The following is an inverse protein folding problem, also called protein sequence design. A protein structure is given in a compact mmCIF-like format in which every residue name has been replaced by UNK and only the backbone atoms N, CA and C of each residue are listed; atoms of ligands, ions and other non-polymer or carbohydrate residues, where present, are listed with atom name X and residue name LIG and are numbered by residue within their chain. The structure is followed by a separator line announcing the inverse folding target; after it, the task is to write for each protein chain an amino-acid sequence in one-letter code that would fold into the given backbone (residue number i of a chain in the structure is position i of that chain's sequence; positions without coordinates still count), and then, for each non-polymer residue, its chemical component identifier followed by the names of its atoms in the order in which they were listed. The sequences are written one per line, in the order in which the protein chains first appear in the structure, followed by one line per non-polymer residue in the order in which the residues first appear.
data_IF_158886473066
#
_entry.id   IF_158886473066
#
_cell.length_a   1.000
_cell.length_b   1.000
_cell.length_c   1.000
_cell.angle_alpha   90.00
_cell.angle_beta   90.00
_cell.angle_gamma   90.00
#
_symmetry.space_group_name_H-M   'P 1'
#
loop_
_entity.id
_entity.type
_entity.pdbx_description
1 polymer ?
#
# COMPACT_ATOMS: atom_id res chain seq x y z
N UNK A 1 11.53 25.68 9.58
CA UNK A 1 12.14 24.49 9.36
C UNK A 1 13.13 24.73 7.81
N UNK A 2 14.06 25.07 7.92
CA UNK A 2 14.83 25.61 6.34
C UNK A 2 15.08 24.10 5.91
N UNK A 3 15.25 23.71 3.89
CA UNK A 3 15.25 22.42 3.51
C UNK A 3 16.65 21.78 4.17
N UNK A 4 17.45 22.57 3.81
CA UNK A 4 18.82 22.01 4.50
C UNK A 4 18.66 21.62 6.15
N UNK A 5 17.80 21.92 6.92
CA UNK A 5 17.55 21.42 8.41
C UNK A 5 17.35 20.20 8.54
N UNK A 6 16.22 20.00 7.70
CA UNK A 6 15.41 18.62 7.28
C UNK A 6 17.18 17.98 6.77
N UNK A 7 17.46 18.01 5.76
CA UNK A 7 18.50 17.34 5.23
C UNK A 7 19.62 16.66 5.45
N UNK A 8 19.98 17.72 6.73
CA UNK A 8 20.62 17.53 7.68
C UNK A 8 20.43 16.45 8.49
N UNK A 9 19.15 16.78 9.41
CA UNK A 9 19.14 15.93 10.18
C UNK A 9 18.73 14.24 9.82
N UNK A 10 18.28 14.15 8.35
CA UNK A 10 17.84 12.86 7.94
C UNK A 10 19.07 12.38 7.42
N UNK A 11 19.98 13.16 7.15
CA UNK A 11 21.73 12.09 6.77
C UNK A 11 22.06 11.83 8.09
N UNK A 12 22.13 12.88 9.08
CA UNK A 12 22.79 12.33 10.58
C UNK A 12 22.02 11.18 10.82
N UNK A 13 20.51 10.65 10.70
CA UNK A 13 19.63 9.82 11.41
C UNK A 13 19.92 8.36 10.96
N UNK A 14 20.43 8.22 9.59
CA UNK A 14 20.75 7.41 8.70
C UNK A 14 22.12 6.95 9.12
N UNK A 15 23.11 7.40 9.57
CA UNK A 15 24.10 7.19 9.79
C UNK A 15 24.82 6.88 11.08
N UNK A 16 24.13 7.41 12.15
CA UNK A 16 24.42 7.60 13.40
C UNK A 16 22.89 7.36 14.56
N UNK A 17 23.40 6.36 15.50
CA UNK A 17 24.69 5.91 16.21
C UNK A 17 25.21 4.72 15.41
N UNK A 18 24.83 4.30 14.57
CA UNK A 18 25.41 2.71 13.79
C UNK A 18 24.17 3.22 12.07
N UNK A 19 25.18 3.48 11.13
CA UNK A 19 24.51 2.77 9.84
C UNK A 19 23.58 2.32 9.31
N UNK A 20 22.60 2.41 9.00
CA UNK A 20 21.64 1.39 8.67
C UNK A 20 19.79 2.04 9.27
N UNK A 21 18.91 1.01 9.63
CA UNK A 21 18.00 1.05 10.49
C UNK A 21 17.91 -0.48 10.92
N UNK A 22 18.25 -1.38 10.30
CA UNK A 22 18.18 -2.81 10.54
C UNK A 22 19.43 -3.55 10.57
N UNK A 23 18.86 -4.55 11.87
CA UNK A 23 19.90 -5.32 12.36
C UNK A 23 19.45 -6.69 12.57
N UNK A 24 20.31 -8.18 12.58
CA UNK A 24 19.97 -9.26 12.82
C UNK A 24 19.83 -9.45 14.05
N UNK A 25 19.29 -9.80 15.04
CA UNK A 25 19.13 -10.35 16.54
C UNK A 25 19.01 -12.19 16.34
N UNK A 26 20.11 -12.58 17.45
CA UNK A 26 19.53 -14.43 17.87
C UNK A 26 18.65 -14.08 18.92
N UNK A 27 17.25 -15.23 18.09
CA UNK A 27 16.70 -15.39 18.98
C UNK A 27 16.82 -16.88 20.09
N UNK A 28 17.50 -17.38 19.84
CA UNK A 28 18.32 -18.69 20.84
C UNK A 28 19.39 -18.80 21.92
N UNK A 29 19.56 -19.26 22.64
CA UNK A 29 20.41 -19.50 23.66
C UNK A 29 21.49 -19.77 22.83
N UNK A 30 22.70 -19.19 23.40
CA UNK A 30 23.81 -19.70 22.46
C UNK A 30 25.46 -19.70 23.36
N UNK A 31 24.84 -19.91 24.72
CA UNK A 31 26.06 -19.61 26.32
C UNK A 31 26.66 -21.11 26.15
N UNK A 32 26.08 -22.46 25.82
CA UNK A 32 26.60 -23.30 26.76
C UNK A 32 27.22 -23.79 25.43
N UNK A 33 28.17 -25.42 25.26
CA UNK A 33 28.15 -26.06 24.74
C UNK A 33 26.63 -26.91 24.26
N UNK A 34 26.00 -27.27 25.19
CA UNK A 34 24.37 -27.87 24.72
C UNK A 34 23.94 -27.29 24.03
N UNK A 35 23.79 -25.62 24.00
CA UNK A 35 23.01 -25.04 23.31
C UNK A 35 23.90 -24.32 21.72
N UNK A 36 24.62 -24.73 21.39
CA UNK A 36 25.73 -24.91 20.45
C UNK A 36 25.35 -26.01 19.86
N UNK A 37 25.02 -27.21 20.73
CA UNK A 37 25.05 -28.79 19.54
C UNK A 37 23.32 -28.66 19.28
N UNK A 38 22.70 -27.98 19.52
CA UNK A 38 21.28 -27.90 19.60
C UNK A 38 20.77 -26.89 18.48
N UNK A 39 22.23 -25.56 18.29
CA UNK A 39 21.70 -25.02 17.39
C UNK A 39 22.46 -25.29 16.40
N UNK A 40 23.33 -25.87 16.18
CA UNK A 40 24.30 -26.03 15.00
C UNK A 40 24.59 -28.01 14.64
N UNK A 41 25.84 -28.24 14.77
CA UNK A 41 26.05 -30.01 14.75
C UNK A 41 26.59 -30.50 16.06
N UNK A 42 25.06 -31.68 16.42
CA UNK A 42 24.69 -32.23 15.61
C UNK A 42 22.96 -32.27 15.34
N UNK A 43 22.96 -31.42 16.31
CA UNK A 43 21.28 -30.97 16.73
C UNK A 43 20.09 -30.22 15.48
N UNK A 44 20.89 -29.42 14.50
CA UNK A 44 20.25 -28.87 13.46
C UNK A 44 20.19 -30.01 12.31
N UNK A 45 20.57 -31.80 12.66
CA UNK A 45 20.00 -32.22 11.44
C UNK A 45 18.52 -32.82 11.76
N UNK A 46 17.99 -32.73 13.17
CA UNK A 46 16.25 -33.44 13.10
C UNK A 46 15.99 -32.33 12.63
N UNK A 47 15.63 -30.94 12.26
CA UNK A 47 14.75 -30.16 11.70
C UNK A 47 14.91 -30.43 10.55
N UNK A 48 16.40 -30.11 9.87
CA UNK A 48 16.48 -30.41 8.22
C UNK A 48 15.70 -31.75 8.03
N UNK A 49 15.98 -32.80 8.62
CA UNK A 49 14.98 -34.04 8.21
C UNK A 49 13.17 -33.86 8.60
N UNK A 50 13.41 -33.51 9.52
CA UNK A 50 11.66 -33.38 9.65
C UNK A 50 11.34 -32.12 8.53
N UNK A 51 11.75 -31.09 7.91
CA UNK A 51 11.30 -30.35 6.66
C UNK A 51 11.15 -30.99 5.87
N UNK A 52 12.57 -31.94 5.18
CA UNK A 52 12.48 -32.88 4.09
C UNK A 52 11.55 -33.53 4.28
N UNK A 53 10.98 -34.38 5.37
CA UNK A 53 9.95 -35.32 5.46
C UNK A 53 8.48 -34.45 5.06
N UNK A 54 8.22 -33.18 5.84
CA UNK A 54 7.38 -32.48 5.34
C UNK A 54 7.48 -30.83 5.57
N UNK A 55 7.58 -29.99 3.96
CA UNK A 55 7.95 -28.83 3.79
C UNK A 55 7.40 -27.89 4.83
N UNK A 56 5.99 -28.15 5.06
CA UNK A 56 5.29 -27.20 6.13
C UNK A 56 6.19 -27.39 7.28
N UNK A 57 6.72 -28.11 7.61
CA UNK A 57 7.80 -28.33 8.90
C UNK A 57 8.86 -26.60 8.85
N UNK A 58 8.81 -26.37 7.88
CA UNK A 58 9.89 -24.71 7.53
C UNK A 58 9.29 -23.84 8.63
N UNK A 59 7.80 -23.72 8.10
CA UNK A 59 7.20 -22.94 9.71
C UNK A 59 7.35 -22.81 10.57
N UNK A 60 7.59 -23.73 11.33
CA UNK A 60 7.90 -24.68 12.50
C UNK A 60 9.12 -24.05 12.95
N UNK A 61 10.00 -24.83 12.29
CA UNK A 61 11.49 -25.00 12.82
C UNK A 61 12.05 -23.53 12.14
N UNK A 62 11.75 -22.67 11.23
CA UNK A 62 12.71 -21.82 11.26
C UNK A 62 11.77 -20.58 11.00
N UNK A 63 12.43 -18.94 11.05
CA UNK A 63 11.86 -18.09 10.81
C UNK A 63 11.01 -17.77 9.83
N UNK A 64 10.49 -18.28 8.36
CA UNK A 64 10.18 -18.38 7.57
C UNK A 64 8.44 -17.74 7.80
N UNK A 65 7.97 -17.91 8.39
CA UNK A 65 6.55 -17.67 8.95
C UNK A 65 6.55 -16.73 9.54
N UNK A 66 7.33 -15.91 9.65
CA UNK A 66 7.30 -14.60 10.00
C UNK A 66 8.30 -13.41 9.23
N UNK A 67 9.04 -14.12 8.00
CA UNK A 67 9.67 -13.25 7.32
C UNK A 67 9.23 -12.60 6.03
N UNK A 68 9.54 -11.95 5.82
CA UNK A 68 9.11 -10.67 4.85
C UNK A 68 10.04 -10.46 3.85
N UNK A 69 10.02 -10.83 2.34
CA UNK A 69 11.05 -10.31 1.45
C UNK A 69 10.63 -8.55 1.02
N UNK A 70 11.17 -7.61 1.10
CA UNK A 70 10.64 -6.15 0.63
C UNK A 70 12.03 -6.23 -0.78
N UNK A 71 11.27 -6.83 -1.71
CA UNK A 71 12.26 -6.41 -3.33
C UNK A 71 11.82 -5.66 -3.98
N UNK A 72 12.98 -4.57 -4.64
CA UNK A 72 12.99 -4.01 -5.31
C UNK A 72 14.03 -3.34 -6.53
N UNK A 73 13.71 -2.96 -7.81
CA UNK A 73 14.83 -3.03 -8.70
C UNK A 73 15.27 -1.08 -8.61
N UNK A 74 14.22 -0.40 -7.75
CA UNK A 74 14.05 1.18 -7.59
C UNK A 74 14.20 1.75 -8.69
N UNK A 75 13.34 1.31 -9.56
CA UNK A 75 12.97 1.77 -10.79
C UNK A 75 11.67 3.41 -10.81
N UNK A 76 10.96 2.89 -9.83
CA UNK A 76 9.61 4.36 -8.96
C UNK A 76 9.94 4.79 -7.71
N UNK A 77 10.55 5.32 -7.62
CA UNK A 77 11.18 5.57 -6.01
C UNK A 77 10.91 7.05 -5.74
N UNK A 78 9.65 6.75 -4.80
CA UNK A 78 9.07 8.36 -4.29
C UNK A 78 9.12 9.71 -5.04
N UNK A 79 8.88 9.59 -5.92
CA UNK A 79 8.89 10.55 -7.44
C UNK A 79 10.55 11.18 -7.27
N UNK A 80 11.01 10.56 -6.76
CA UNK A 80 12.41 10.56 -7.32
C UNK A 80 12.92 9.90 -8.66
N UNK A 81 11.50 8.88 -9.52
CA UNK A 81 12.03 7.95 -10.73
C UNK A 81 12.69 7.31 -10.56
N UNK A 82 13.63 6.49 -11.39
CA UNK A 82 14.45 5.31 -11.93
C UNK A 82 15.28 6.08 -11.10
N UNK A 83 15.72 5.72 -9.72
CA UNK A 83 17.46 6.45 -8.98
C UNK A 83 18.54 4.50 -9.24
N UNK A 84 17.76 3.53 -9.39
CA UNK A 84 18.53 2.14 -9.10
C UNK A 84 18.67 1.66 -7.70
N UNK A 85 18.95 0.42 -7.81
CA UNK A 85 18.58 -0.90 -6.54
C UNK A 85 19.39 -0.40 -5.27
N UNK A 86 20.77 0.46 -5.85
CA UNK A 86 21.78 0.66 -4.50
C UNK A 86 21.10 1.68 -3.50
N UNK A 87 20.60 2.72 -4.44
CA UNK A 87 20.15 4.30 -3.76
C UNK A 87 18.43 3.97 -3.55
N UNK A 88 17.77 2.86 -3.58
CA UNK A 88 16.86 2.51 -3.20
C UNK A 88 16.90 2.02 -2.17
N UNK A 89 18.25 1.56 -1.38
CA UNK A 89 18.13 0.73 -0.50
C UNK A 89 17.44 1.34 1.14
N UNK A 90 17.87 2.99 1.41
CA UNK A 90 17.05 3.36 2.36
C UNK A 90 15.80 3.79 2.37
N UNK A 91 15.02 3.54 1.46
CA UNK A 91 13.22 4.01 1.38
C UNK A 91 13.13 2.33 1.63
N UNK A 92 13.87 0.88 1.15
CA UNK A 92 13.04 -0.80 1.68
C UNK A 92 13.85 -0.54 3.00
N UNK A 93 14.41 -0.35 3.86
CA UNK A 93 15.05 -0.71 5.03
C UNK A 93 13.69 0.26 6.01
N UNK A 94 13.15 1.72 5.12
CA UNK A 94 12.12 2.44 6.08
C UNK A 94 10.82 1.54 6.28
N UNK A 95 11.04 0.86 4.82
CA UNK A 95 9.68 -0.42 4.71
C UNK A 95 9.52 -0.96 5.82
N UNK A 96 11.21 -2.10 6.03
CA UNK A 96 11.15 -3.30 7.22
C UNK A 96 10.84 -2.72 8.54
N UNK A 97 11.06 -1.43 8.72
CA UNK A 97 10.90 -0.86 10.22
C UNK A 97 9.54 -0.62 9.81
N UNK A 98 8.75 0.23 9.43
CA UNK A 98 7.47 -0.01 9.61
C UNK A 98 6.72 -1.83 9.25
N UNK A 99 6.95 -2.92 8.87
CA UNK A 99 6.68 -4.06 8.99
C UNK A 99 7.04 -4.46 10.42
N UNK A 100 8.45 -4.50 10.85
CA UNK A 100 8.51 -4.45 12.67
C UNK A 100 7.44 -4.14 13.37
N UNK A 101 7.85 -2.32 13.14
CA UNK A 101 7.36 -1.35 14.43
C UNK A 101 5.73 -1.91 14.18
N UNK A 102 4.93 -2.30 13.50
CA UNK A 102 3.53 -2.22 13.56
C UNK A 102 2.86 -3.77 13.39
N UNK A 103 4.05 -4.79 12.54
CA UNK A 103 3.23 -6.13 12.89
C UNK A 103 4.01 -6.98 13.47
N UNK A 104 5.08 -6.54 13.69
CA UNK A 104 5.46 -7.21 14.14
C UNK A 104 6.29 -8.38 13.40
N UNK A 105 6.84 -8.25 12.04
CA UNK A 105 7.04 -8.89 11.01
C UNK A 105 8.62 -8.42 10.77
N UNK A 106 9.74 -9.64 10.63
CA UNK A 106 10.91 -9.38 10.12
C UNK A 106 10.95 -9.14 8.79
N UNK A 107 11.86 -8.55 8.21
CA UNK A 107 11.87 -8.22 6.94
C UNK A 107 13.60 -8.42 6.08
N UNK A 108 13.96 -9.05 5.51
CA UNK A 108 14.93 -8.81 4.56
C UNK A 108 14.52 -8.13 3.21
N UNK A 109 15.49 -6.72 3.02
CA UNK A 109 15.23 -6.01 1.77
C UNK A 109 15.98 -6.13 1.01
N UNK A 110 15.50 -7.01 -0.28
CA UNK A 110 16.43 -6.46 -1.58
C UNK A 110 16.82 -6.08 -2.53
N UNK A 111 17.55 -5.58 -2.65
CA UNK A 111 17.44 -4.78 -4.04
C UNK A 111 18.19 -5.31 -4.84
N UNK A 112 17.13 -5.15 -5.99
CA UNK A 112 17.76 -6.17 -7.55
C UNK A 112 18.34 -5.44 -8.49
N UNK A 113 18.84 -5.77 -9.04
CA UNK A 113 20.25 -4.73 -10.30
C UNK A 113 19.38 -5.84 -11.35
N UNK A 114 18.12 -5.77 -11.54
CA UNK A 114 17.64 -6.07 -12.80
C UNK A 114 16.39 -5.45 -12.75
N UNK A 115 16.60 -4.94 -14.31
CA UNK A 115 15.84 -4.02 -15.11
C UNK A 115 14.96 -5.04 -16.15
N UNK A 116 15.32 -5.77 -16.68
CA UNK A 116 13.94 -6.90 -16.89
C UNK A 116 13.46 -7.93 -16.14
N UNK A 117 12.13 -7.80 -17.04
CA UNK A 117 11.25 -8.41 -15.59
C UNK A 117 11.73 -9.95 -15.54
N UNK A 118 11.53 -10.93 -16.57
CA UNK A 118 12.30 -11.84 -16.46
C UNK A 118 13.14 -12.17 -15.71
N UNK A 119 14.20 -11.43 -15.79
CA UNK A 119 15.62 -11.36 -14.67
C UNK A 119 15.04 -11.54 -13.09
N UNK A 120 14.12 -10.00 -12.63
CA UNK A 120 13.53 -10.45 -11.52
C UNK A 120 12.94 -11.09 -11.16
N UNK A 121 11.81 -11.87 -12.25
CA UNK A 121 11.11 -12.73 -11.82
C UNK A 121 11.88 -14.01 -11.54
N UNK A 122 12.93 -14.23 -12.15
CA UNK A 122 13.28 -15.53 -12.07
C UNK A 122 14.10 -15.42 -10.67
N UNK A 123 15.52 -14.42 -10.77
CA UNK A 123 16.06 -13.97 -9.35
C UNK A 123 14.74 -14.16 -8.03
N UNK A 124 13.81 -13.27 -7.79
CA UNK A 124 12.40 -13.59 -6.64
C UNK A 124 12.39 -15.27 -6.67
N UNK A 125 11.91 -15.98 -7.70
CA UNK A 125 11.63 -17.16 -7.37
C UNK A 125 12.58 -18.14 -6.86
N UNK A 126 14.52 -17.64 -7.46
CA UNK A 126 15.19 -18.69 -6.76
C UNK A 126 15.58 -18.22 -5.08
N UNK A 127 15.06 -17.60 -4.52
CA UNK A 127 15.36 -16.94 -3.35
C UNK A 127 13.99 -17.08 -2.67
N UNK A 128 12.50 -17.27 -2.93
CA UNK A 128 11.45 -17.27 -2.44
C UNK A 128 11.15 -18.52 -1.42
N UNK A 129 11.86 -19.43 -1.23
CA UNK A 129 11.96 -20.47 -0.74
C UNK A 129 12.17 -19.99 0.99
N UNK A 130 12.97 -18.80 0.86
CA UNK A 130 13.68 -18.29 2.66
C UNK A 130 12.30 -17.74 3.16
N UNK A 131 11.61 -16.98 2.38
CA UNK A 131 9.87 -15.93 3.01
C UNK A 131 8.75 -17.12 3.29
N UNK A 132 8.25 -16.67 4.06
CA UNK A 132 6.92 -16.12 4.73
C UNK A 132 6.07 -15.67 3.26
N UNK A 133 6.34 -14.49 2.58
CA UNK A 133 5.90 -13.74 1.84
C UNK A 133 6.62 -12.54 1.21
N UNK A 134 6.05 -12.45 -0.27
CA UNK A 134 6.97 -10.91 -0.69
C UNK A 134 6.41 -9.86 -0.98
N UNK A 135 6.82 -8.51 -0.49
CA UNK A 135 6.53 -7.27 -0.93
C UNK A 135 7.26 -6.56 -2.19
N UNK A 136 6.51 -6.61 -2.92
CA UNK A 136 7.34 -5.60 -4.21
C UNK A 136 6.86 -4.05 -4.03
N UNK A 137 8.36 -3.54 -4.05
CA UNK A 137 8.31 -1.88 -3.84
C UNK A 137 8.71 -1.10 -5.37
N UNK A 138 8.63 0.14 -5.01
CA UNK A 138 9.41 0.74 -6.06
C UNK A 138 9.46 0.41 -7.57
N UNK A 139 8.56 -0.53 -8.05
CA UNK A 139 8.89 -0.82 -9.38
C UNK A 139 8.26 -0.19 -10.19
N UNK A 140 8.46 0.44 -11.55
CA UNK A 140 7.71 1.26 -11.92
C UNK A 140 6.44 0.62 -13.09
N UNK A 141 5.67 0.87 -13.75
CA UNK A 141 4.40 0.65 -14.36
C UNK A 141 4.75 1.06 -15.84
N UNK A 142 4.65 -0.11 -16.66
CA UNK A 142 3.72 -1.54 -16.24
C UNK A 142 4.36 -2.67 -16.36
N UNK A 143 5.88 -2.76 -16.06
CA UNK A 143 6.62 -3.58 -15.65
C UNK A 143 6.34 -4.51 -14.03
N UNK A 144 5.71 -3.54 -13.14
CA UNK A 144 5.62 -4.07 -11.87
C UNK A 144 3.76 -4.98 -12.24
N UNK A 145 3.16 -5.15 -12.61
CA UNK A 145 1.79 -5.56 -13.21
C UNK A 145 2.74 -7.10 -13.51
N UNK A 146 3.44 -7.19 -14.50
CA UNK A 146 3.55 -8.31 -14.90
C UNK A 146 4.57 -9.06 -14.22
N UNK A 147 5.57 -8.74 -13.10
CA UNK A 147 6.32 -8.75 -12.17
C UNK A 147 5.56 -9.52 -11.00
N UNK A 148 4.24 -9.00 -10.49
CA UNK A 148 3.41 -9.05 -9.75
C UNK A 148 2.74 -10.59 -10.08
N UNK A 149 1.99 -10.53 -10.89
CA UNK A 149 1.16 -11.60 -11.44
C UNK A 149 1.65 -12.77 -11.95
N UNK A 150 3.26 -12.77 -12.51
CA UNK A 150 3.83 -13.67 -12.85
C UNK A 150 4.76 -14.48 -11.48
N UNK A 151 4.58 -14.04 -10.35
CA UNK A 151 5.20 -14.13 -8.83
C UNK A 151 3.88 -14.73 -8.28
N UNK A 152 2.84 -14.09 -8.68
CA UNK A 152 1.43 -14.81 -7.48
C UNK A 152 1.32 -16.31 -8.51
N UNK A 153 1.36 -16.06 -9.71
CA UNK A 153 1.16 -17.22 -10.60
C UNK A 153 2.16 -18.38 -10.17
N UNK A 154 3.19 -18.44 -10.04
CA UNK A 154 4.14 -19.10 -9.90
C UNK A 154 4.72 -19.45 -8.68
N UNK A 155 4.24 -18.71 -7.23
CA UNK A 155 4.72 -18.91 -6.40
C UNK A 155 3.47 -19.62 -5.23
N UNK A 156 3.78 -20.48 -4.46
CA UNK A 156 2.78 -20.61 -2.80
C UNK A 156 3.25 -19.60 -1.95
N UNK A 157 3.39 -18.45 -1.76
CA UNK A 157 3.35 -17.66 -1.01
C UNK A 157 3.09 -16.42 -1.17
N UNK A 158 1.76 -15.06 0.15
CA UNK A 158 1.42 -14.16 -0.66
C UNK A 158 2.38 -13.24 -1.36
N UNK A 159 2.31 -12.84 -2.34
CA UNK A 159 2.81 -11.99 -3.32
C UNK A 159 1.94 -10.37 -3.25
N UNK A 160 2.84 -9.41 -3.05
CA UNK A 160 1.93 -8.25 -2.98
C UNK A 160 2.28 -6.83 -3.58
N UNK A 161 2.25 -5.86 -4.35
CA UNK A 161 2.60 -4.89 -4.48
C UNK A 161 2.25 -3.44 -4.09
N UNK A 162 2.67 -3.30 -2.89
CA UNK A 162 2.41 -2.00 -1.83
C UNK A 162 1.53 -0.62 -2.86
N UNK A 163 2.58 -0.25 -3.29
CA UNK A 163 2.47 1.00 -4.84
C UNK A 163 0.94 1.18 -5.21
N UNK A 164 0.34 -0.44 -5.96
CA UNK A 164 -0.46 -0.88 -6.35
C UNK A 164 -1.83 -0.74 -5.21
N UNK A 165 -1.72 -2.07 -4.64
CA UNK A 165 -2.81 -2.15 -3.64
C UNK A 165 -2.96 -1.73 -1.99
N UNK A 166 -1.93 -1.65 -1.63
CA UNK A 166 -1.73 -0.86 -0.70
C UNK A 166 -2.58 0.37 -0.48
N UNK A 167 -2.04 1.38 -1.45
CA UNK A 167 -2.46 2.85 -2.18
C UNK A 167 -3.61 2.90 -2.51
N UNK A 168 -4.83 1.53 -3.30
CA UNK A 168 -6.09 1.46 -3.66
C UNK A 168 -6.63 1.42 -2.50
N UNK A 169 -6.25 0.60 -1.30
CA UNK A 169 -7.08 0.05 -0.30
C UNK A 169 -7.56 1.10 0.99
N UNK A 170 -6.20 1.79 0.66
CA UNK A 170 -6.34 3.51 1.43
C UNK A 170 -7.40 3.79 0.96
N UNK A 171 -7.07 4.52 -0.08
CA UNK A 171 -7.98 5.14 -0.89
C UNK A 171 -9.52 4.66 -0.67
N UNK A 172 -9.73 3.67 -1.36
CA UNK A 172 -10.82 2.84 -1.38
C UNK A 172 -11.81 2.72 0.48
N UNK A 173 -10.87 2.90 1.70
CA UNK A 173 -11.26 2.97 2.52
C UNK A 173 -11.97 4.74 3.00
N UNK A 174 -10.90 5.50 2.67
CA UNK A 174 -11.20 6.50 2.42
C UNK A 174 -12.25 7.35 1.82
N UNK A 175 -12.29 6.94 1.03
CA UNK A 175 -13.31 6.95 -0.12
C UNK A 175 -15.08 6.50 0.22
N UNK A 176 -14.99 5.52 0.61
CA UNK A 176 -16.45 5.23 0.98
C UNK A 176 -16.55 5.65 2.35
N UNK A 177 -16.33 6.18 3.29
CA UNK A 177 -16.10 6.94 4.01
C UNK A 177 -16.59 8.45 3.83
N UNK A 178 -16.03 8.91 2.98
CA UNK A 178 -16.21 10.66 2.22
C UNK A 178 -18.01 10.42 1.86
N UNK A 179 -17.44 9.05 1.10
CA UNK A 179 -19.34 9.21 -0.01
C UNK A 179 -20.27 8.95 1.14
N UNK A 180 -20.14 8.49 2.05
CA UNK A 180 -21.25 8.51 3.20
C UNK A 180 -21.46 9.69 3.99
N UNK A 181 -20.29 10.43 4.01
CA UNK A 181 -20.49 11.84 5.12
C UNK A 181 -20.95 12.74 3.92
N UNK A 182 -21.11 12.35 2.54
CA UNK A 182 -21.54 13.56 1.77
C UNK A 182 -22.87 13.20 0.60
N UNK A 183 -23.20 11.39 1.84
CA UNK A 183 -24.59 11.19 1.09
C UNK A 183 -24.60 11.00 0.06
N UNK A 184 -23.68 10.51 -1.05
CA UNK A 184 -23.37 9.83 -2.51
C UNK A 184 -23.11 8.06 -2.30
N UNK A 185 -23.34 7.71 -3.50
CA UNK A 185 -23.13 6.22 -3.40
C UNK A 185 -22.27 5.86 -4.33
N UNK A 186 -21.12 4.95 -3.74
CA UNK A 186 -20.01 4.46 -4.57
C UNK A 186 -20.82 4.01 -6.41
N UNK A 187 -21.52 3.35 -6.60
CA UNK A 187 -22.44 3.14 -7.90
C UNK A 187 -22.68 4.05 -8.80
N UNK A 188 -23.12 5.41 -8.07
CA UNK A 188 -23.76 5.82 -8.56
C UNK A 188 -22.84 7.48 -8.89
N UNK A 189 -21.67 7.17 -8.05
CA UNK A 189 -20.54 8.63 -8.46
C UNK A 189 -19.78 8.44 -9.69
N UNK A 190 -19.73 9.61 -9.95
CA UNK A 190 -18.93 9.96 -10.87
C UNK A 190 -17.27 10.59 -10.57
N UNK A 191 -16.78 9.22 -10.53
CA UNK A 191 -14.94 9.28 -10.65
C UNK A 191 -14.02 9.46 -11.53
N UNK A 192 -13.72 10.69 -11.09
CA UNK A 192 -12.15 11.25 -12.04
C UNK A 192 -11.03 10.60 -11.38
N UNK A 193 -10.26 9.87 -12.54
CA UNK A 193 -8.56 9.71 -11.22
C UNK A 193 -7.70 10.07 -12.92
N UNK A 194 -6.33 10.77 -12.40
CA UNK A 194 -5.52 10.60 -12.42
C UNK A 194 -4.73 10.55 -12.44
N UNK A 195 -3.51 9.97 -13.24
CA UNK A 195 -2.40 8.82 -13.37
C UNK A 195 -2.72 7.91 -13.64
N UNK A 196 -2.60 7.05 -14.77
CA UNK A 196 -2.82 5.87 -14.81
C UNK A 196 -1.82 4.71 -15.05
N UNK A 197 -0.84 5.04 -13.84
CA UNK A 197 0.46 3.95 -12.97
C UNK A 197 -0.16 2.87 -12.16
N UNK A 198 0.45 2.77 -11.28
CA UNK A 198 0.50 1.65 -10.50
C UNK A 198 -0.81 1.54 -9.43
N UNK A 199 -0.68 2.82 -8.47
CA UNK A 199 -1.67 3.14 -7.94
C UNK A 199 -3.17 3.44 -8.69
N UNK A 200 -3.10 4.49 -10.09
CA UNK A 200 -4.26 4.77 -9.90
C UNK A 200 -5.34 3.69 -11.10
N UNK A 201 -4.21 2.63 -11.38
CA UNK A 201 -5.14 1.37 -12.30
C UNK A 201 -5.39 0.30 -10.96
N UNK A 202 -4.43 -0.06 -10.26
CA UNK A 202 -5.55 -0.47 -9.26
C UNK A 202 -6.29 -0.25 -8.25
N UNK A 203 -6.14 1.37 -7.68
CA UNK A 203 -7.42 2.16 -7.24
C UNK A 203 -8.91 2.00 -7.87
N UNK A 204 -8.62 2.41 -9.61
CA UNK A 204 -10.01 1.91 -10.06
C UNK A 204 -10.41 -0.16 -10.26
N UNK A 205 -9.54 -0.64 -10.29
CA UNK A 205 -9.77 -2.12 -10.02
C UNK A 205 -10.64 -2.27 -9.02
N UNK A 206 -9.87 -1.81 -7.35
CA UNK A 206 -10.86 -2.03 -6.57
C UNK A 206 -12.00 -1.41 -6.33
N UNK A 207 -12.09 -0.15 -6.73
CA UNK A 207 -13.82 0.20 -6.65
C UNK A 207 -14.20 -0.14 -7.51
N UNK A 208 -13.65 -0.88 -8.37
CA UNK A 208 -14.76 -1.70 -9.16
C UNK A 208 -15.75 -2.95 -8.46
N UNK A 209 -14.75 -3.72 -8.03
CA UNK A 209 -14.75 -4.91 -6.96
C UNK A 209 -15.58 -4.23 -6.11
N UNK A 210 -15.83 -3.37 -5.18
CA UNK A 210 -16.44 -2.87 -4.33
C UNK A 210 -17.49 -2.52 -4.51
N UNK A 211 -18.09 -2.23 -6.02
CA UNK A 211 -19.76 -1.68 -6.52
C UNK A 211 -19.87 -0.70 -7.61
N UNK A 212 -18.45 0.20 -7.41
CA UNK A 212 -18.54 1.50 -8.26
C UNK A 212 -18.91 1.01 -9.95
N UNK A 213 -20.13 1.49 -10.69
CA UNK A 213 -19.88 1.24 -12.14
C UNK A 213 -19.13 2.41 -12.94
N UNK A 214 -18.28 1.17 -13.71
CA UNK A 214 -17.22 1.01 -14.15
C UNK A 214 -17.51 2.22 -15.38
N UNK A 215 -18.78 2.53 -16.26
CA UNK A 215 -19.47 3.48 -16.54
C UNK A 215 -19.43 5.06 -16.42
N UNK A 216 -19.17 5.20 -15.06
CA UNK A 216 -19.26 6.11 -14.22
C UNK A 216 -17.71 6.40 -13.90
N UNK A 217 -16.63 6.08 -14.46
CA UNK A 217 -15.22 5.94 -14.24
C UNK A 217 -14.56 6.61 -15.36
N UNK A 218 -13.74 7.24 -15.06
CA UNK A 218 -13.17 8.08 -15.78
C UNK A 218 -11.45 8.39 -16.08
N UNK A 219 -10.37 7.15 -16.60
CA UNK A 219 -9.12 7.60 -16.35
C UNK A 219 -8.28 8.46 -16.55
N UNK A 220 -7.28 9.03 -16.74
CA UNK A 220 -6.76 9.93 -17.39
C UNK A 220 -4.83 9.68 -17.12
N UNK A 221 -3.98 9.53 -18.18
CA UNK A 221 -2.73 9.93 -18.45
C UNK A 221 -2.35 11.27 -18.93
N UNK A 222 -0.57 11.31 -19.03
CA UNK A 222 -0.47 12.40 -19.31
C UNK A 222 -0.76 13.02 -21.06
N UNK A 223 -1.65 11.69 -21.74
CA UNK A 223 -2.39 12.17 -23.06
C UNK A 223 -3.60 12.76 -22.75
N UNK A 224 -4.54 12.82 -21.49
CA UNK A 224 -5.37 13.03 -21.46
C UNK A 224 -6.37 11.70 -21.10
N UNK A 225 -7.47 11.49 -21.35
CA UNK A 225 -8.63 11.07 -20.91
C UNK A 225 -8.20 9.22 -21.87
N UNK A 226 -8.14 8.09 -21.02
CA UNK A 226 -8.46 6.90 -21.85
C UNK A 226 -9.40 6.66 -22.24
N UNK A 227 -9.68 6.70 -23.88
CA UNK A 227 -10.82 6.21 -24.57
C UNK A 227 -10.48 4.91 -25.73
N UNK A 228 -11.59 4.28 -25.72
CA UNK A 228 -11.68 3.16 -26.80
C UNK A 228 -10.67 2.94 -28.06
N UNK A 229 -10.85 4.83 -28.51
CA UNK A 229 -9.69 5.25 -29.85
C UNK A 229 -8.51 5.45 -29.82
N UNK A 230 -7.97 5.52 -28.65
CA UNK A 230 -6.53 5.54 -28.34
C UNK A 230 -5.73 4.13 -29.03
N UNK A 231 -4.59 4.16 -29.56
CA UNK A 231 -4.10 3.29 -29.96
C UNK A 231 -2.53 3.13 -29.33
N UNK A 232 -2.45 3.67 -28.17
CA UNK A 232 -0.87 3.39 -27.36
C UNK A 232 -1.36 3.12 -26.25
N UNK A 233 -2.72 2.30 -25.92
CA UNK A 233 -2.74 1.68 -24.73
C UNK A 233 -2.43 0.31 -24.43
N UNK A 234 -1.75 0.14 -23.25
CA UNK A 234 -1.71 -1.05 -22.64
C UNK A 234 -2.99 -1.84 -22.59
N UNK A 235 -2.75 -3.10 -22.39
CA UNK A 235 -4.02 -4.18 -21.50
C UNK A 235 -4.23 -3.59 -20.23
N UNK A 236 -3.76 -2.98 -19.31
CA UNK A 236 -4.32 -2.31 -18.28
C UNK A 236 -5.15 -1.35 -18.53
N UNK A 237 -4.21 -0.65 -18.77
CA UNK A 237 -5.57 1.02 -19.76
C UNK A 237 -6.17 1.01 -20.33
N UNK A 238 -6.19 -0.64 -21.31
CA UNK A 238 -7.70 -0.89 -22.31
C UNK A 238 -8.51 -1.01 -21.44
N UNK A 239 -8.33 -1.42 -20.53
CA UNK A 239 -9.55 -2.11 -19.45
C UNK A 239 -10.25 -1.09 -18.85
N UNK A 240 -9.96 -0.03 -18.73
CA UNK A 240 -10.56 1.35 -18.26
C UNK A 240 -10.76 2.74 -19.43
N UNK A 241 -10.50 1.65 -20.91
CA UNK A 241 -11.08 2.63 -22.09
C UNK A 241 -12.41 2.93 -21.94
N UNK A 242 -12.98 4.17 -21.88
CA UNK A 242 -14.22 4.98 -21.90
C UNK A 242 -14.85 4.74 -23.24
N UNK A 243 -16.09 5.04 -23.88
CA UNK A 243 -17.37 5.60 -24.81
C UNK A 243 -17.36 7.02 -24.27
N UNK A 244 -16.64 7.35 -23.82
CA UNK A 244 -17.91 8.76 -23.16
C UNK A 244 -16.91 9.88 -24.19
N UNK A 245 -17.19 10.83 -24.26
CA UNK A 245 -16.74 12.28 -25.29
C UNK A 245 -15.92 12.91 -24.88
N UNK A 246 -15.51 12.69 -23.36
CA UNK A 246 -14.31 13.70 -22.70
C UNK A 246 -12.99 13.21 -23.02
N UNK A 247 -12.22 14.28 -23.75
CA UNK A 247 -10.93 13.81 -23.60
C UNK A 247 -9.48 15.01 -22.50
N UNK A 248 -10.12 15.83 -22.21
CA UNK A 248 -9.30 16.54 -21.19
C UNK A 248 -9.63 16.44 -19.91
N UNK A 249 -8.75 16.46 -19.01
CA UNK A 249 -9.18 16.93 -17.09
C UNK A 249 -10.37 17.71 -17.08
N UNK A 250 -10.28 18.56 -17.63
CA UNK A 250 -11.20 19.76 -17.71
C UNK A 250 -12.90 19.33 -18.05
N UNK A 251 -12.84 18.28 -19.33
CA UNK A 251 -14.28 18.07 -19.76
C UNK A 251 -14.51 16.85 -18.81
N UNK A 252 -13.40 15.96 -18.03
CA UNK A 252 -13.62 15.21 -17.53
C UNK A 252 -14.64 15.24 -16.10
N UNK A 253 -13.88 16.81 -15.81
CA UNK A 253 -13.90 17.17 -14.33
C UNK A 253 -15.85 17.88 -14.12
N UNK A 254 -16.48 17.74 -15.21
CA UNK A 254 -17.61 18.75 -15.05
C UNK A 254 -18.56 17.82 -14.78
N UNK A 255 -19.13 18.30 -13.22
CA UNK A 255 -20.41 17.15 -12.28
C UNK A 255 -19.70 16.08 -11.68
N UNK A 256 -18.11 15.98 -11.75
CA UNK A 256 -17.74 14.88 -11.46
C UNK A 256 -17.82 14.85 -9.57
N UNK A 257 -18.25 13.98 -8.92
CA UNK A 257 -18.59 13.57 -7.38
C UNK A 257 -17.13 13.43 -7.19
N UNK A 258 -16.10 12.82 -7.88
CA UNK A 258 -14.87 12.27 -7.08
C UNK A 258 -13.58 12.12 -8.05
N UNK A 259 -12.52 13.26 -7.52
CA UNK A 259 -11.36 13.25 -8.02
C UNK A 259 -9.99 12.56 -7.36
N UNK A 260 -9.49 11.83 -7.94
CA UNK A 260 -8.57 10.73 -7.39
C UNK A 260 -7.04 11.59 -7.96
N UNK A 261 -6.22 12.32 -7.28
CA UNK A 261 -4.65 12.52 -8.40
C UNK A 261 -3.67 11.53 -7.63
N UNK A 262 -2.94 10.83 -8.68
CA UNK A 262 -1.78 10.38 -8.44
C UNK A 262 -0.79 10.31 -9.26
N UNK A 263 -0.59 11.65 -10.21
CA UNK A 263 0.05 11.95 -10.85
C UNK A 263 1.38 13.12 -10.47
N UNK A 264 0.62 14.40 -10.63
CA UNK A 264 1.54 15.36 -10.82
C UNK A 264 1.23 16.76 -9.80
N UNK A 265 1.85 17.43 -9.08
CA UNK A 265 1.68 18.38 -8.60
C UNK A 265 0.46 19.96 -9.22
N UNK A 266 -0.21 20.59 -8.81
CA UNK A 266 -0.71 21.35 -9.17
C UNK A 266 -1.34 21.17 -10.29
N UNK A 267 -1.85 20.34 -10.20
CA UNK A 267 -3.08 19.55 -12.20
C UNK A 267 -4.27 20.25 -11.59
N UNK A 268 -4.74 20.28 -10.35
CA UNK A 268 -6.55 20.84 -10.21
C UNK A 268 -6.38 21.92 -9.36
N UNK A 269 -6.92 23.07 -11.14
CA UNK A 269 -6.79 24.32 -10.36
C UNK A 269 -8.34 25.15 -9.69
N UNK A 270 -8.19 26.13 -9.36
CA UNK A 270 -9.75 26.84 -8.81
C UNK A 270 -11.50 26.10 -9.79
N UNK A 271 -10.79 26.72 -11.13
CA UNK A 271 -11.77 26.81 -11.92
C UNK A 271 -12.18 25.18 -12.34
N UNK A 272 -11.35 24.42 -12.48
CA UNK A 272 -11.61 22.70 -12.79
C UNK A 272 -12.14 22.43 -10.98
N UNK A 273 -11.93 22.88 -10.08
CA UNK A 273 -12.49 22.53 -8.43
C UNK A 273 -14.23 22.84 -8.74
N UNK A 274 -14.63 24.60 -9.51
CA UNK A 274 -15.82 25.01 -9.38
C UNK A 274 -16.82 23.90 -10.39
N UNK A 275 -15.85 22.94 -11.49
CA UNK A 275 -16.69 22.29 -12.36
C UNK A 275 -17.58 20.96 -11.95
N UNK A 276 -16.75 20.93 -10.54
CA UNK A 276 -17.22 19.48 -9.91
C UNK A 276 -18.88 19.45 -9.19
N UNK A 277 -19.08 18.47 -8.97
CA UNK A 277 -20.19 18.40 -8.68
C UNK A 277 -20.57 19.27 -6.91
N UNK A 278 -21.72 19.06 -6.17
CA UNK A 278 -21.22 19.69 -4.63
C UNK A 278 -21.56 18.35 -4.35
N UNK A 279 -20.50 19.06 -3.10
CA UNK A 279 -20.22 18.35 -1.78
C UNK A 279 -19.36 17.11 -2.82
N UNK A 280 -18.05 17.65 -3.33
CA UNK A 280 -17.32 17.07 -4.32
C UNK A 280 -16.13 16.47 -2.87
N UNK A 281 -15.24 15.26 -3.78
CA UNK A 281 -14.57 14.68 -2.79
C UNK A 281 -13.50 14.34 -3.20
N UNK A 282 -12.13 14.92 -3.11
CA UNK A 282 -10.61 15.23 -3.54
C UNK A 282 -9.57 14.26 -2.63
N UNK A 283 -9.23 13.27 -3.46
CA UNK A 283 -7.89 12.41 -3.11
C UNK A 283 -6.53 13.66 -3.76
N UNK A 284 -6.16 14.35 -3.38
CA UNK A 284 -4.79 15.12 -4.04
C UNK A 284 -3.46 14.16 -3.34
N UNK A 285 -3.38 12.92 -4.10
CA UNK A 285 -2.02 12.44 -3.45
C UNK A 285 -0.82 12.50 -3.81
N UNK A 286 -0.12 13.65 -4.80
CA UNK A 286 0.81 13.46 -5.32
C UNK A 286 1.62 13.93 -4.46
N UNK A 287 2.97 13.33 -4.36
CA UNK A 287 4.24 13.77 -3.58
C UNK A 287 5.60 14.36 -4.24
N UNK A 288 6.60 15.50 -3.53
CA UNK A 288 5.62 16.09 -1.96
C UNK A 288 4.92 16.87 -2.03
N UNK A 289 3.99 17.03 -3.35
CA UNK A 289 3.31 18.56 -3.32
C UNK A 289 1.54 17.89 -4.03
N UNK A 290 0.37 18.55 -3.38
CA UNK A 290 -0.58 17.54 -3.94
C UNK A 290 -0.96 18.06 -5.14
N UNK A 291 -2.29 17.84 -5.74
CA UNK A 291 -2.73 18.31 -7.17
C UNK A 291 -3.48 19.76 -6.90
N UNK A 292 -3.40 19.85 -5.73
CA UNK A 292 -4.14 21.09 -5.31
C UNK A 292 -3.76 21.39 -3.62
N UNK A 293 -3.31 22.35 -3.38
CA UNK A 293 -2.83 22.82 -1.75
C UNK A 293 -4.48 22.73 -1.30
N UNK A 294 -4.60 22.40 0.05
CA UNK A 294 -5.64 22.25 0.63
C UNK A 294 -6.20 23.44 1.05
N UNK A 295 -5.26 24.40 1.39
CA UNK A 295 -6.03 25.87 1.71
C UNK A 295 -6.43 26.43 0.64
N UNK A 296 -5.89 26.45 -0.20
CA UNK A 296 -6.56 27.20 -1.65
C UNK A 296 -7.59 25.92 -2.43
N UNK A 297 -8.11 24.49 -1.94
CA UNK A 297 -9.31 24.45 -2.34
C UNK A 297 -10.42 24.52 -1.29
N UNK A 298 -10.01 25.14 -0.07
CA UNK A 298 -11.10 25.72 1.23
C UNK A 298 -10.96 26.95 0.74
N UNK A 299 -10.36 27.56 0.00
CA UNK A 299 -10.81 29.28 -0.50
C UNK A 299 -11.68 28.95 -1.59
N UNK A 300 -11.46 28.26 -2.04
CA UNK A 300 -12.27 27.84 -3.81
C UNK A 300 -13.68 27.85 -2.91
N UNK A 301 -13.71 26.65 -2.44
CA UNK A 301 -15.19 25.71 -1.39
C UNK A 301 -15.20 25.32 -0.36
N UNK A 302 -16.03 24.98 0.33
CA UNK A 302 -16.38 25.43 1.78
C UNK A 302 -16.88 23.81 2.04
N UNK A 303 -17.92 22.95 0.68
CA UNK A 303 -18.72 22.05 0.78
C UNK A 303 -17.51 20.61 0.44
N UNK A 304 -16.39 20.72 0.61
CA UNK A 304 -15.35 19.36 0.18
C UNK A 304 -15.30 18.43 1.47
N UNK A 305 -15.05 16.95 0.90
CA UNK A 305 -14.04 16.37 2.04
C UNK A 305 -12.20 16.11 1.05
N UNK A 306 -11.48 16.39 1.79
CA UNK A 306 -9.98 16.32 0.97
C UNK A 306 -9.26 15.45 1.36
N UNK A 307 -8.21 14.83 0.77
CA UNK A 307 -7.59 13.68 1.45
C UNK A 307 -6.07 14.15 0.75
N UNK A 308 -5.04 14.19 1.40
CA UNK A 308 -3.77 14.21 0.78
C UNK A 308 -2.66 13.34 1.23
N UNK A 309 -1.44 13.11 1.01
CA UNK A 309 -0.44 11.76 1.21
C UNK A 309 0.59 12.43 2.22
N UNK A 310 0.12 13.49 2.46
CA UNK A 310 1.04 14.53 3.67
C UNK A 310 0.48 14.47 5.19
N UNK A 311 1.61 14.04 5.79
CA UNK A 311 1.07 13.87 7.52
C UNK A 311 0.95 15.27 8.11
N UNK A 312 0.46 16.53 7.92
CA UNK A 312 0.58 17.99 8.10
C UNK A 312 -0.77 18.36 7.64
N UNK A 313 -1.14 17.66 7.60
CA UNK A 313 -2.91 17.66 6.89
C UNK A 313 -4.05 16.52 7.70
N UNK A 314 -5.44 17.10 8.16
CA UNK A 314 -6.29 15.66 8.17
C UNK A 314 -6.59 14.72 7.07
N UNK A 315 -7.10 13.96 7.50
CA UNK A 315 -7.15 12.92 6.31
C UNK A 315 -5.97 12.36 5.16
N UNK A 316 -4.91 11.56 6.26
CA UNK A 316 -3.56 11.60 5.48
C UNK A 316 -3.99 9.85 4.77
N UNK A 317 -3.30 9.80 3.54
CA UNK A 317 -3.79 8.78 2.84
C UNK A 317 -2.17 7.99 2.88
N UNK A 318 -2.01 7.16 3.58
CA UNK A 318 -0.96 6.20 3.64
C UNK A 318 -0.76 5.07 3.76
N UNK A 319 -0.26 4.07 2.90
CA UNK A 319 -0.55 2.60 2.76
C UNK A 319 -0.06 2.18 4.23
N UNK A 320 0.62 2.75 5.16
CA UNK A 320 1.25 2.09 6.00
C UNK A 320 -0.26 1.55 6.98
N UNK A 321 -1.61 2.39 6.70
CA UNK A 321 -2.72 2.18 7.00
C UNK A 321 -2.76 0.46 6.87
N UNK A 322 -2.09 -0.22 5.33
CA UNK A 322 -2.77 -1.64 5.37
C UNK A 322 -1.35 -2.32 5.10
N UNK A 323 0.02 -2.18 4.44
CA UNK A 323 0.61 -2.88 3.98
C UNK A 323 1.21 -3.69 5.51
N UNK A 324 1.57 -3.29 6.70
CA UNK A 324 2.00 -4.30 7.38
C UNK A 324 0.91 -5.29 8.06
N UNK A 325 -0.32 -4.73 8.07
CA UNK A 325 -0.97 -5.61 9.02
C UNK A 325 -1.93 -6.19 8.24
N UNK A 326 -1.92 -6.35 6.66
CA UNK A 326 -2.61 -7.25 5.02
C UNK A 326 -1.62 -8.61 5.49
N UNK A 327 0.03 -8.14 5.55
CA UNK A 327 0.95 -9.50 5.49
C UNK A 327 1.04 -10.13 7.15
N UNK A 328 0.59 -9.64 7.68
CA UNK A 328 0.55 -10.22 8.83
C UNK A 328 -0.90 -11.12 9.20
N UNK A 329 -2.12 -10.71 8.68
CA UNK A 329 -3.23 -11.81 8.69
C UNK A 329 -3.12 -12.99 7.38
N UNK A 330 -2.26 -12.13 6.32
CA UNK A 330 -1.98 -13.65 5.29
C UNK A 330 -1.07 -14.72 6.01
N UNK A 331 0.12 -14.19 6.88
CA UNK A 331 0.77 -14.88 6.98
C UNK A 331 0.25 -15.80 8.82
N UNK A 332 -0.66 -15.14 9.50
CA UNK A 332 -1.64 -15.76 10.27
C UNK A 332 -2.24 -16.73 10.13
N UNK A 333 -2.94 -16.62 8.94
CA UNK A 333 -3.73 -17.78 8.54
C UNK A 333 -3.16 -18.73 7.11
N UNK A 334 -1.40 -18.56 7.20
CA UNK A 334 -0.74 -19.51 6.11
C UNK A 334 -1.52 -19.53 5.11
N UNK A 335 -1.98 -17.54 4.21
CA UNK A 335 -2.35 -17.76 3.22
C UNK A 335 -1.25 -17.92 2.14
N UNK A 336 -1.85 -18.64 0.41
CA UNK A 336 -0.71 -18.72 -0.09
C UNK A 336 -0.72 -17.78 -1.48
N UNK A 337 -1.95 -16.69 -1.15
CA UNK A 337 -1.84 -15.34 -1.51
C UNK A 337 -2.46 -14.47 -1.33
N UNK A 338 -2.57 -13.22 -1.36
CA UNK A 338 -3.44 -11.74 -0.75
C UNK A 338 -4.56 -11.74 -2.16
N UNK A 339 -5.64 -12.15 -1.88
CA UNK A 339 -6.62 -12.24 -3.34
C UNK A 339 -7.13 -11.00 -2.69
N UNK A 340 -8.46 -10.82 -3.72
CA UNK A 340 -9.31 -9.68 -3.90
C UNK A 340 -10.26 -9.42 -2.38
N UNK A 341 -10.90 -10.77 -2.10
CA UNK A 341 -11.86 -10.83 -0.74
C UNK A 341 -10.72 -10.17 0.54
N UNK A 342 -9.31 -10.71 0.59
CA UNK A 342 -8.61 -10.28 1.92
C UNK A 342 -8.36 -8.89 1.53
N UNK A 343 -8.11 -8.00 0.36
CA UNK A 343 -8.20 -6.71 -0.23
C UNK A 343 -9.50 -5.86 0.50
N UNK A 344 -10.39 -6.88 -0.23
CA UNK A 344 -12.22 -5.98 0.37
C UNK A 344 -12.31 -5.92 2.03
N UNK A 345 -11.47 -6.80 2.68
CA UNK A 345 -11.36 -7.15 4.44
C UNK A 345 -10.59 -6.29 4.83
N UNK A 346 -9.40 -6.11 4.51
CA UNK A 346 -8.81 -4.83 5.15
C UNK A 346 -9.42 -3.40 4.40
N UNK A 347 -10.41 -3.05 3.54
CA UNK A 347 -10.62 -1.94 3.41
C UNK A 347 -11.48 -1.52 4.19
N UNK A 348 -12.84 -2.78 4.65
CA UNK A 348 -13.72 -2.30 5.25
C UNK A 348 -13.03 -2.25 7.06
N UNK A 349 -12.16 -2.96 7.47
CA UNK A 349 -11.70 -3.41 8.51
C UNK A 349 -10.71 -1.81 9.04
N UNK A 350 -10.50 -0.86 8.01
CA UNK A 350 -9.87 0.36 7.91
C UNK A 350 -11.24 1.27 8.39
N UNK A 351 -12.06 1.36 7.23
CA UNK A 351 -13.06 2.31 6.96
C UNK A 351 -13.96 1.97 8.24
N UNK A 352 -14.17 0.93 8.66
CA UNK A 352 -15.23 1.04 10.43
C UNK A 352 -13.76 1.11 11.65
N UNK A 353 -12.89 0.89 11.66
CA UNK A 353 -12.17 1.68 12.91
C UNK A 353 -12.32 3.11 13.10
N UNK A 354 -12.96 4.18 12.30
CA UNK A 354 -12.99 5.69 12.43
C UNK A 354 -14.40 6.23 13.22
N UNK A 355 -15.84 5.31 13.06
CA UNK A 355 -16.84 4.93 13.89
C UNK A 355 -16.61 4.64 15.61
N UNK A 356 -15.44 4.05 15.73
CA UNK A 356 -15.34 3.85 16.79
C UNK A 356 -14.89 4.87 17.56
N UNK A 357 -14.16 5.39 19.07
CA UNK A 357 -13.74 6.06 19.71
C UNK A 357 -12.12 6.22 19.93
N UNK A 358 -11.12 6.88 19.21
CA UNK A 358 -9.94 6.99 19.26
C UNK A 358 -9.07 6.75 20.56
N UNK A 359 -8.58 5.91 20.84
CA UNK A 359 -7.35 5.95 22.50
C UNK A 359 -6.86 7.47 22.45
N UNK A 360 -7.10 7.62 23.67
CA UNK A 360 -6.38 9.02 24.02
C UNK A 360 -4.62 9.14 23.91
N UNK A 361 -3.60 7.86 23.62
CA UNK A 361 -3.14 7.74 23.28
C UNK A 361 -2.46 7.85 21.81
N UNK A 362 -3.40 7.75 20.94
CA UNK A 362 -3.45 8.09 19.54
C UNK A 362 -3.46 9.53 19.61
N UNK A 363 -4.42 10.04 20.89
CA UNK A 363 -4.72 11.90 20.36
C UNK A 363 -3.72 12.58 20.93
N UNK A 364 -2.66 12.20 21.74
CA UNK A 364 -1.79 12.40 22.14
C UNK A 364 -0.42 12.69 21.44
N UNK A 365 -0.03 11.91 20.39
CA UNK A 365 0.63 11.82 19.19
C UNK A 365 0.05 13.08 18.08
N UNK A 366 -0.74 13.20 17.85
CA UNK A 366 -1.55 14.81 16.86
C UNK A 366 -1.86 15.62 17.49
N UNK A 367 -1.46 16.42 18.40
CA UNK A 367 -1.72 17.73 19.32
C UNK A 367 -2.08 18.40 18.22
N UNK A 368 -1.93 19.02 17.22
CA UNK A 368 -2.96 19.39 16.17
C UNK A 368 -4.26 18.99 15.47
N UNK A 369 -4.32 17.94 15.60
CA UNK A 369 -6.04 17.06 15.30
C UNK A 369 -6.26 17.64 16.19
N UNK A 370 -7.53 18.79 15.81
CA UNK A 370 -8.62 18.96 16.37
C UNK A 370 -10.42 18.11 16.46
N UNK A 371 -10.23 17.62 15.33
CA UNK A 371 -11.62 16.57 15.53
C UNK A 371 -11.36 14.99 15.36
N UNK A 372 -11.70 14.47 16.38
CA UNK A 372 -11.64 12.57 16.22
C UNK A 372 -12.37 12.04 15.87
N UNK A 373 -13.57 12.21 15.59
CA UNK A 373 -14.66 11.90 15.57
C UNK A 373 -14.99 11.66 13.55
N UNK A 374 -15.62 10.96 13.71
CA UNK A 374 -16.17 10.70 12.11
C UNK A 374 -16.75 11.43 11.84
N UNK A 375 -16.29 12.32 10.37
CA UNK A 375 -16.42 13.47 9.68
C UNK A 375 -15.36 14.30 9.11
N UNK A 376 -15.84 15.32 8.18
CA UNK A 376 -15.09 15.52 6.57
C UNK A 376 -13.49 15.32 6.98
N UNK A 377 -13.39 15.94 8.64
CA UNK A 377 -12.02 15.43 8.60
C UNK A 377 -11.14 14.21 9.41
N UNK A 378 -12.13 13.30 9.90
CA UNK A 378 -11.44 11.93 9.94
C UNK A 378 -12.03 10.95 9.29
N UNK A 379 -11.91 10.94 7.97
CA UNK A 379 -12.27 9.53 7.14
C UNK A 379 -11.53 8.52 7.02
N UNK A 380 -10.34 8.44 7.93
CA UNK A 380 -9.18 7.41 7.77
C UNK A 380 -8.43 7.52 9.36
N UNK A 381 -8.04 6.51 10.09
CA UNK A 381 -7.97 6.30 11.49
C UNK A 381 -5.68 6.88 10.59
N UNK A 382 -5.13 7.38 11.89
CA UNK A 382 -3.92 7.99 11.88
C UNK A 382 -3.38 6.68 11.34
N UNK A 383 -2.01 6.60 11.36
CA UNK A 383 -1.09 5.41 11.27
C UNK A 383 -0.65 4.84 12.43
N UNK A 384 -0.54 5.53 13.52
CA UNK A 384 0.14 5.04 14.45
C UNK A 384 -0.78 4.30 15.92
N UNK A 385 -2.16 4.71 15.24
CA UNK A 385 -3.23 3.83 15.86
C UNK A 385 -3.18 2.70 15.77
N UNK A 386 -3.11 2.02 17.44
CA UNK A 386 -3.11 -0.06 17.75
C UNK A 386 -4.24 -0.73 17.47
N UNK A 387 -5.28 -0.47 17.52
CA UNK A 387 -6.30 -0.56 17.20
C UNK A 387 -6.20 -1.62 15.40
N UNK A 388 -5.76 -1.23 14.91
CA UNK A 388 -4.86 -1.37 12.89
C UNK A 388 -4.56 -2.40 13.27
N UNK A 389 -3.22 -2.67 13.88
CA UNK A 389 -2.44 -4.26 14.38
C UNK A 389 -4.13 -5.66 14.93
N UNK A 390 -5.02 -4.73 15.12
CA UNK A 390 -5.88 -5.95 15.66
C UNK A 390 -6.94 -6.03 14.69
N UNK A 391 -7.62 -5.30 14.51
CA UNK A 391 -8.46 -5.38 13.46
C UNK A 391 -8.05 -5.69 12.15
N UNK A 392 -6.94 -5.28 11.30
CA UNK A 392 -6.67 -5.62 9.79
C UNK A 392 -6.64 -6.94 9.88
N UNK A 393 -5.60 -7.23 10.74
CA UNK A 393 -4.78 -8.73 10.77
C UNK A 393 -6.05 -9.87 10.64
N UNK A 394 -7.29 -9.42 11.52
CA UNK A 394 -7.98 -10.35 12.28
C UNK A 394 -9.22 -10.90 10.62
N UNK A 395 -9.33 -9.51 9.66
CA UNK A 395 -10.21 -9.26 8.99
C UNK A 395 -9.77 -10.24 7.71
N UNK A 396 -8.38 -10.12 7.47
CA UNK A 396 -7.67 -10.36 6.22
C UNK A 396 -7.47 -11.65 6.41
N UNK A 397 -6.90 -12.58 8.24
CA UNK A 397 -6.94 -13.88 8.20
C UNK A 397 -8.54 -14.67 8.18
N UNK A 398 -9.51 -14.00 8.57
CA UNK A 398 -10.54 -14.27 8.42
C UNK A 398 -11.07 -14.65 6.85
N UNK A 399 -10.69 -13.56 6.13
CA UNK A 399 -11.01 -13.31 4.17
C UNK A 399 -10.15 -14.63 3.59
N UNK A 400 -8.80 -14.64 4.17
CA UNK A 400 -8.15 -15.93 3.94
C UNK A 400 -8.72 -17.48 4.00
N UNK A 401 -9.38 -17.43 4.77
CA UNK A 401 -9.76 -18.80 5.16
C UNK A 401 -11.52 -19.27 4.70
N UNK A 402 -12.06 -18.10 4.33
CA UNK A 402 -13.49 -17.81 4.17
C UNK A 402 -13.10 -18.19 2.48
N UNK A 403 -12.02 -17.54 1.75
CA UNK A 403 -12.21 -17.72 0.34
C UNK A 403 -11.32 -19.06 -0.36
N UNK A 404 -10.66 -19.84 1.08
CA UNK A 404 -10.34 -21.12 0.86
C UNK A 404 -8.44 -20.88 0.06
N UNK A 405 -8.11 -19.73 -0.16
CA UNK A 405 -6.54 -19.36 0.04
C UNK A 405 -5.77 -19.50 1.31
N UNK A 406 -6.33 -19.43 2.83
CA UNK A 406 -6.02 -19.53 3.70
C UNK A 406 -5.95 -20.88 4.56
N UNK A 407 -5.11 -21.08 5.77
CA UNK A 407 -5.75 -22.22 6.78
C UNK A 407 -5.59 -21.60 7.81
N UNK A 408 -6.67 -21.72 9.26
CA UNK A 408 -6.40 -21.44 10.43
C UNK A 408 -5.16 -22.21 11.16
N UNK A 409 -4.49 -21.36 12.02
CA UNK A 409 -2.81 -21.85 12.84
C UNK A 409 -4.36 -22.45 13.82
N UNK A 410 -4.37 -23.97 13.89
CA UNK A 410 -4.76 -24.38 15.09
C UNK A 410 -3.66 -24.51 15.74
N UNK A 411 -2.81 -23.66 16.67
CA UNK A 411 -2.48 -23.34 17.30
C UNK A 411 -3.21 -23.21 19.16
#
# INVERSE_FOLDING_TARGET
LTDDSLKQRALHYHAFPTPGKLSINVTKPTNSQDDLSLAYTPGVAEPVLAIEANPDDAYLYTAKGNLVAVMTNGTAVLGLGNVGPLASKPVMEGKAVLFKQFADLDVFDIEMDASDPQAFIAAAKCIAPTFGAINLEDIKAPECFEIEQALIEQLNIPVFHDDQHGTAIVIAAGLLNALEIQGKTLESAKIVCIGAGAAGIASMRLLVALGADKANMLLLDSKGVIHAGREDLNAYKFAFATTSEARTLDEALVDADVFIGVAKPDLLTPALLNCMAPKAILFALSNPNPEIRPELAREVRSDLILATGRSDYPNQVNNVLCFPYIFRGALDARATCINQAMQMAAVEAIRQLVHEPVPEEVKKNYPGVKHWEFGPEYILPKPIDPRLRICVPKAVADAAVASGVGTLNKN
#
